data_IF_411123791042
#
_entry.id   IF_411123791042
#
_cell.length_a   1.000
_cell.length_b   1.000
_cell.length_c   1.000
_cell.angle_alpha   90.00
_cell.angle_beta   90.00
_cell.angle_gamma   90.00
#
_symmetry.space_group_name_H-M   'P 1'
#
loop_
_entity.id
_entity.type
_entity.pdbx_description
1 polymer ?
#
# COMPACT_ATOMS: atom_id res chain seq x y z
N UNK A 1 -44.40 -31.93 17.66
CA UNK A 1 -43.66 -31.18 16.81
C UNK A 1 -42.53 -31.71 15.81
N UNK A 2 -42.70 -31.66 14.90
CA UNK A 2 -41.79 -32.24 14.00
C UNK A 2 -40.59 -31.40 14.04
N UNK A 3 -39.39 -31.84 13.91
CA UNK A 3 -38.17 -31.01 14.02
C UNK A 3 -38.01 -30.37 12.09
N UNK A 4 -37.51 -29.45 12.03
CA UNK A 4 -37.26 -28.70 11.12
C UNK A 4 -35.80 -29.55 10.18
N UNK A 5 -36.02 -29.89 9.18
CA UNK A 5 -34.46 -30.14 8.43
C UNK A 5 -33.64 -29.21 8.65
N UNK A 6 -32.33 -30.27 8.83
CA UNK A 6 -30.92 -29.24 8.81
C UNK A 6 -30.51 -28.77 7.52
N UNK A 7 -30.37 -27.89 7.42
CA UNK A 7 -29.52 -27.49 6.07
C UNK A 7 -28.39 -28.26 5.80
N UNK A 8 -28.21 -28.88 4.63
CA UNK A 8 -26.98 -29.60 3.85
C UNK A 8 -26.01 -28.38 3.60
N UNK A 9 -24.62 -29.16 3.84
CA UNK A 9 -23.59 -28.35 3.80
C UNK A 9 -23.12 -27.03 2.63
N UNK A 10 -23.91 -27.90 1.75
CA UNK A 10 -23.93 -26.69 0.21
C UNK A 10 -24.81 -25.93 0.39
N UNK A 11 -25.55 -25.86 0.97
CA UNK A 11 -26.86 -24.69 1.63
C UNK A 11 -25.94 -23.51 2.41
N UNK A 12 -25.61 -24.59 3.42
CA UNK A 12 -25.04 -23.56 4.18
C UNK A 12 -24.03 -22.77 3.98
N UNK A 13 -23.21 -22.93 2.96
CA UNK A 13 -22.36 -21.92 1.84
C UNK A 13 -23.10 -20.57 1.40
N UNK A 14 -24.29 -21.35 0.33
CA UNK A 14 -25.06 -20.58 -0.07
C UNK A 14 -25.41 -19.19 0.66
N UNK A 15 -26.24 -19.87 1.93
CA UNK A 15 -26.93 -18.73 2.52
C UNK A 15 -25.83 -17.68 3.39
N UNK A 16 -24.52 -18.50 3.62
CA UNK A 16 -23.15 -17.38 3.79
C UNK A 16 -22.86 -16.33 2.55
N UNK A 17 -23.14 -16.78 1.86
CA UNK A 17 -22.85 -15.66 0.89
C UNK A 17 -21.98 -16.43 0.35
N UNK A 18 -21.98 -16.71 -1.40
CA UNK A 18 -21.03 -16.87 -2.05
C UNK A 18 -19.26 -16.15 -2.07
N UNK A 19 -17.98 -16.36 -2.32
CA UNK A 19 -16.83 -15.56 -2.26
C UNK A 19 -16.99 -13.96 -2.27
N UNK A 20 -17.25 -13.56 -1.45
CA UNK A 20 -17.25 -12.06 -1.44
C UNK A 20 -15.74 -11.56 -1.24
N UNK A 21 -15.46 -10.78 -2.54
CA UNK A 21 -13.96 -10.25 -2.67
C UNK A 21 -13.88 -9.97 -1.50
N UNK A 22 -12.59 -10.72 -1.27
CA UNK A 22 -12.16 -10.13 0.18
C UNK A 22 -12.05 -8.88 0.24
N UNK A 23 -12.77 -7.88 1.54
CA UNK A 23 -12.41 -6.62 1.92
C UNK A 23 -11.33 -7.01 1.92
N UNK A 24 -10.09 -6.31 1.41
CA UNK A 24 -8.66 -6.51 1.78
C UNK A 24 -8.53 -6.05 3.27
N UNK A 25 -8.11 -6.82 3.92
CA UNK A 25 -8.14 -6.73 5.57
C UNK A 25 -6.68 -5.88 5.22
N UNK A 26 -6.51 -4.60 5.77
CA UNK A 26 -4.76 -4.43 6.19
C UNK A 26 -3.98 -5.40 6.16
N UNK A 27 -3.75 -6.32 5.34
CA UNK A 27 -2.71 -7.32 5.57
C UNK A 27 -1.54 -6.59 5.17
N UNK A 28 -0.43 -7.03 6.66
CA UNK A 28 0.46 -6.90 6.35
C UNK A 28 1.43 -5.16 6.48
N UNK A 29 2.41 -5.22 7.75
CA UNK A 29 3.15 -3.97 7.60
C UNK A 29 3.57 -4.02 6.69
N UNK A 30 3.63 -3.17 5.37
CA UNK A 30 3.76 -2.95 4.43
C UNK A 30 5.17 -2.10 4.75
N UNK A 31 6.28 -2.42 4.46
CA UNK A 31 7.81 -1.99 4.72
C UNK A 31 7.86 -0.84 3.79
N UNK A 32 7.54 0.62 4.22
CA UNK A 32 7.66 1.65 3.10
C UNK A 32 8.91 1.74 2.97
N UNK A 33 9.40 2.44 1.78
CA UNK A 33 11.11 2.32 1.58
C UNK A 33 10.53 3.68 1.06
N UNK A 34 12.14 4.92 1.47
CA UNK A 34 11.73 5.91 0.49
C UNK A 34 12.78 5.83 -1.37
N UNK A 35 11.87 6.24 -2.21
CA UNK A 35 12.05 5.77 -3.62
C UNK A 35 13.61 6.72 -4.10
N UNK A 36 14.39 7.46 -3.27
CA UNK A 36 15.58 7.84 -4.15
C UNK A 36 16.37 7.50 -2.91
N UNK A 37 16.27 6.37 -1.95
CA UNK A 37 17.77 5.87 -1.04
C UNK A 37 17.47 4.91 -0.77
N UNK A 38 16.52 4.09 -0.74
CA UNK A 38 15.98 2.80 -0.07
C UNK A 38 16.00 2.33 1.05
N UNK A 39 16.09 3.79 1.96
CA UNK A 39 15.73 3.39 3.30
C UNK A 39 14.22 2.82 3.69
N UNK A 40 14.22 2.34 4.57
CA UNK A 40 13.15 1.66 5.38
C UNK A 40 12.29 2.96 6.25
N UNK A 41 11.00 3.46 5.74
CA UNK A 41 10.86 4.38 6.89
C UNK A 41 9.81 3.80 7.98
N UNK A 42 10.39 3.23 8.73
CA UNK A 42 9.68 2.20 10.14
C UNK A 42 8.40 3.87 10.72
N UNK A 43 7.17 3.36 11.01
CA UNK A 43 6.43 4.08 11.73
C UNK A 43 7.41 4.65 12.83
N UNK A 44 7.80 3.86 13.96
CA UNK A 44 8.89 3.82 15.00
C UNK A 44 9.68 5.25 15.07
N UNK A 45 10.21 5.24 13.49
CA UNK A 45 11.43 6.55 13.44
C UNK A 45 10.84 7.88 13.17
N UNK A 46 9.32 8.02 13.25
CA UNK A 46 8.31 9.17 12.98
C UNK A 46 8.23 9.61 14.00
N UNK A 47 7.92 10.83 14.87
CA UNK A 47 7.25 11.28 16.16
C UNK A 47 5.88 11.86 15.54
N UNK A 48 4.60 11.60 15.70
CA UNK A 48 3.60 12.10 15.03
C UNK A 48 3.15 13.50 15.62
N UNK A 49 3.08 14.24 14.43
CA UNK A 49 2.23 13.82 13.42
C UNK A 49 3.35 13.60 12.44
N UNK A 50 4.86 13.40 12.11
CA UNK A 50 5.96 13.29 11.41
C UNK A 50 4.95 12.01 10.60
N UNK A 51 4.72 11.76 9.44
CA UNK A 51 5.11 10.54 8.72
C UNK A 51 6.09 10.68 7.56
N UNK A 52 5.94 9.50 7.11
CA UNK A 52 6.73 9.36 5.54
C UNK A 52 6.14 10.39 4.64
N UNK A 53 7.03 11.38 3.87
CA UNK A 53 6.49 11.99 3.04
C UNK A 53 5.72 11.28 1.95
N UNK A 54 4.86 11.59 1.44
CA UNK A 54 4.63 11.07 0.20
C UNK A 54 4.08 12.26 -0.75
N UNK A 55 4.75 11.89 -2.31
CA UNK A 55 4.77 12.88 -3.44
C UNK A 55 3.95 12.34 -4.04
N UNK A 56 3.05 12.73 -4.93
CA UNK A 56 2.03 12.50 -5.84
C UNK A 56 2.50 12.99 -7.18
N UNK A 57 2.47 12.35 -7.77
CA UNK A 57 2.86 12.24 -9.72
C UNK A 57 1.54 13.02 -10.44
N UNK A 58 1.45 13.57 -11.44
CA UNK A 58 0.82 14.08 -12.27
C UNK A 58 -0.25 13.00 -13.05
N UNK A 59 0.06 11.74 -12.78
CA UNK A 59 -0.70 10.18 -13.23
C UNK A 59 -1.51 10.17 -12.05
N UNK A 60 -1.29 10.56 -10.65
CA UNK A 60 -1.97 10.39 -9.66
C UNK A 60 -1.44 9.45 -8.61
N UNK A 61 -0.14 8.17 -9.17
CA UNK A 61 0.82 7.61 -8.12
C UNK A 61 0.98 8.50 -7.41
N UNK A 62 1.24 7.36 -5.84
CA UNK A 62 1.92 8.21 -5.05
C UNK A 62 3.30 7.28 -4.66
N UNK A 63 4.35 8.40 -4.37
CA UNK A 63 5.83 7.71 -3.80
C UNK A 63 6.10 8.10 -2.58
N UNK A 64 6.81 7.22 -1.41
CA UNK A 64 7.16 7.24 -0.37
C UNK A 64 8.67 8.10 -0.69
N UNK A 65 8.88 9.40 0.19
CA UNK A 65 10.08 9.81 0.56
C UNK A 65 10.11 10.09 2.15
N UNK A 66 11.63 9.82 2.34
CA UNK A 66 12.30 10.36 3.61
C UNK A 66 12.37 12.08 3.45
N UNK A 67 12.33 12.48 4.78
CA UNK A 67 12.44 14.19 4.91
C UNK A 67 13.52 14.51 4.04
N UNK A 68 14.86 13.72 4.94
CA UNK A 68 16.12 14.01 3.94
C UNK A 68 16.08 13.68 2.43
N UNK A 69 15.57 13.12 1.54
CA UNK A 69 15.55 12.77 0.28
C UNK A 69 14.51 13.49 -0.16
N UNK A 70 13.73 14.32 -0.01
CA UNK A 70 12.84 15.32 -0.53
C UNK A 70 12.97 15.56 -1.96
N UNK A 71 14.06 16.63 -1.79
CA UNK A 71 14.28 17.15 -3.02
C UNK A 71 14.67 16.64 -4.15
N UNK A 72 15.31 15.33 -3.72
CA UNK A 72 15.45 13.86 -4.66
C UNK A 72 14.71 13.28 -5.58
N UNK A 73 13.55 12.86 -4.70
CA UNK A 73 12.39 12.57 -4.70
C UNK A 73 11.68 13.08 -5.41
N UNK A 74 11.52 14.56 -5.23
CA UNK A 74 11.04 15.11 -6.30
C UNK A 74 11.43 14.89 -7.66
N UNK A 75 12.95 15.04 -7.21
CA UNK A 75 13.42 15.39 -9.09
C UNK A 75 13.06 13.88 -9.72
N UNK A 76 12.78 13.06 -9.38
CA UNK A 76 12.93 11.75 -9.85
C UNK A 76 11.24 11.21 -9.93
N UNK A 77 10.41 11.71 -9.16
CA UNK A 77 8.85 11.83 -9.65
C UNK A 77 8.86 13.00 -10.97
N UNK A 78 9.45 14.20 -11.17
CA UNK A 78 9.49 15.07 -11.93
C UNK A 78 10.12 14.50 -13.50
N UNK A 79 11.31 13.98 -13.96
CA UNK A 79 11.32 13.04 -14.59
C UNK A 79 10.42 12.16 -15.54
N UNK A 80 9.61 11.17 -14.06
CA UNK A 80 8.84 10.03 -14.50
C UNK A 80 7.37 10.94 -15.62
N UNK A 81 6.82 12.35 -14.69
CA UNK A 81 5.99 13.16 -15.40
C UNK A 81 6.52 13.44 -16.88
N UNK A 82 7.64 13.87 -17.00
CA UNK A 82 8.09 14.47 -18.33
C UNK A 82 8.49 13.74 -19.34
N UNK A 83 8.72 12.34 -18.61
CA UNK A 83 9.26 11.31 -19.47
C UNK A 83 8.38 10.39 -20.14
N UNK A 84 7.21 9.88 -18.97
CA UNK A 84 6.53 9.16 -19.39
C UNK A 84 7.01 7.47 -18.99
N UNK A 85 7.83 7.71 -18.08
CA UNK A 85 9.11 6.48 -18.17
C UNK A 85 8.87 6.11 -16.53
N UNK A 86 9.00 4.60 -16.22
CA UNK A 86 8.98 4.50 -14.56
C UNK A 86 9.98 5.56 -13.77
N UNK A 87 9.25 5.97 -12.58
CA UNK A 87 10.14 6.28 -11.51
C UNK A 87 11.47 5.72 -11.58
N UNK A 88 12.89 6.05 -11.17
CA UNK A 88 14.33 5.52 -10.72
C UNK A 88 13.80 5.17 -9.40
N UNK A 89 13.85 4.52 -9.24
CA UNK A 89 13.92 3.96 -7.37
C UNK A 89 14.80 2.98 -6.91
N UNK A 90 15.87 3.97 -5.84
CA UNK A 90 16.52 3.27 -5.44
C UNK A 90 16.26 1.38 -4.72
N UNK A 91 16.90 0.68 -4.64
CA UNK A 91 16.98 -0.86 -4.17
C UNK A 91 16.69 -0.48 -2.87
N UNK A 92 15.38 -1.06 -2.33
CA UNK A 92 15.57 -1.51 -1.07
C UNK A 92 16.19 -1.43 -0.13
N UNK A 93 16.88 -1.63 1.01
CA UNK A 93 17.97 -1.83 1.76
C UNK A 93 17.46 -1.48 3.55
N UNK A 94 17.34 -2.74 4.69
CA UNK A 94 17.15 -3.27 5.64
C UNK A 94 18.31 -3.23 6.76
#
# INVERSE_FOLDING_TARGET
MKRKPKLTKREKKALAGGPRPAQAAPSGHGHIHCIACGKHLDEEDFEAPATATTITCDHGSVFPSCVKCMPKSLALVKEHDETNQPVRTASAWH
#
